data_IF_618136965164
#
_entry.id   IF_618136965164
#
_cell.length_a   1.000
_cell.length_b   1.000
_cell.length_c   1.000
_cell.angle_alpha   90.00
_cell.angle_beta   90.00
_cell.angle_gamma   90.00
#
_symmetry.space_group_name_H-M   'P 1'
#
loop_
_entity.id
_entity.type
_entity.pdbx_description
1 polymer ?
#
# COMPACT_ATOMS: atom_id res chain seq x y z
N UNK A 1 -4.97 -8.16 -0.39
CA UNK A 1 -4.40 -6.73 -1.50
C UNK A 1 -5.03 -5.92 -1.50
N UNK A 2 -6.77 -6.11 -2.05
CA UNK A 2 -8.05 -5.13 -2.32
C UNK A 2 -7.97 -4.35 -1.13
N UNK A 3 -8.21 -5.10 0.00
CA UNK A 3 -8.15 -4.27 1.39
C UNK A 3 -7.59 -3.37 1.92
N UNK A 4 -5.99 -3.07 0.96
CA UNK A 4 -5.15 -2.06 1.66
C UNK A 4 -5.03 -1.22 0.35
N UNK A 5 -5.50 -1.20 -0.60
CA UNK A 5 -4.98 -0.71 -2.18
C UNK A 5 -5.50 1.23 -1.96
N UNK A 6 -6.30 1.23 -1.49
CA UNK A 6 -7.24 2.86 -1.21
C UNK A 6 -6.31 3.20 0.33
N UNK A 7 -6.25 2.64 1.41
CA UNK A 7 -5.52 3.40 2.25
C UNK A 7 -4.25 3.32 2.07
N UNK A 8 -3.76 2.36 1.56
CA UNK A 8 -1.94 2.64 1.35
C UNK A 8 -1.88 3.23 0.12
N UNK A 9 -1.75 2.46 -1.18
CA UNK A 9 -1.37 2.46 -2.53
C UNK A 9 -1.91 3.79 -3.34
N UNK A 10 -3.72 4.02 -3.40
CA UNK A 10 -4.30 5.24 -3.82
C UNK A 10 -3.52 6.54 -3.04
N UNK A 11 -3.96 6.28 -1.72
CA UNK A 11 -3.45 7.45 -1.11
C UNK A 11 -2.23 8.02 -1.08
N UNK A 12 -1.22 7.07 -1.05
CA UNK A 12 0.32 7.19 -0.93
C UNK A 12 0.18 8.03 -2.68
N UNK A 13 -0.13 7.73 -3.61
CA UNK A 13 -0.10 7.86 -5.29
C UNK A 13 -0.39 9.54 -5.07
N UNK A 14 -1.66 9.70 -4.44
CA UNK A 14 -2.40 11.20 -4.17
C UNK A 14 -1.31 12.19 -3.55
N UNK A 15 -0.27 11.63 -2.56
CA UNK A 15 0.67 12.11 -1.60
C UNK A 15 1.70 12.48 -2.70
N UNK A 16 2.25 11.56 -3.48
CA UNK A 16 3.16 11.68 -4.23
C UNK A 16 3.01 12.46 -5.33
N UNK A 17 2.26 12.45 -5.78
CA UNK A 17 1.63 13.47 -6.89
C UNK A 17 1.36 15.18 -6.50
N UNK A 18 0.57 15.10 -5.28
CA UNK A 18 -0.14 16.62 -4.84
C UNK A 18 1.58 17.55 -4.01
N UNK A 19 2.10 16.67 -3.86
CA UNK A 19 3.30 17.30 -3.01
C UNK A 19 4.41 17.23 -4.23
N UNK A 20 4.23 16.95 -5.37
CA UNK A 20 5.49 16.63 -6.58
C UNK A 20 6.88 15.72 -6.32
N UNK A 21 6.59 15.35 -5.34
CA UNK A 21 7.74 14.59 -4.92
C UNK A 21 7.65 13.36 -6.57
N UNK A 22 7.08 13.15 -6.85
CA UNK A 22 6.84 12.63 -8.42
C UNK A 22 6.56 13.33 -9.40
N UNK A 23 6.73 13.39 -10.37
CA UNK A 23 6.44 14.80 -11.39
C UNK A 23 6.79 13.76 -13.10
N UNK A 24 5.88 14.46 -14.12
CA UNK A 24 6.14 13.86 -15.64
C UNK A 24 7.38 13.92 -15.99
N UNK A 25 8.45 14.49 -15.32
CA UNK A 25 9.76 14.29 -15.73
C UNK A 25 10.13 12.95 -14.95
N UNK A 26 9.84 12.35 -14.48
CA UNK A 26 10.42 10.95 -13.23
C UNK A 26 9.82 9.83 -14.14
N UNK A 27 9.17 9.74 -15.02
CA UNK A 27 8.18 8.81 -16.11
C UNK A 27 9.13 8.72 -16.98
N UNK A 28 9.11 7.59 -17.87
CA UNK A 28 9.76 7.30 -19.35
C UNK A 28 8.84 6.65 -20.31
N UNK A 29 8.68 6.71 -21.64
CA UNK A 29 7.85 5.57 -22.18
C UNK A 29 9.03 4.48 -22.36
N UNK A 30 9.00 3.02 -22.42
CA UNK A 30 9.45 2.18 -22.40
C UNK A 30 9.10 1.60 -24.07
N UNK A 31 9.72 1.80 -24.64
CA UNK A 31 9.81 2.12 -26.49
C UNK A 31 9.38 0.64 -26.85
N UNK A 32 10.33 -0.62 -26.36
CA UNK A 32 9.77 -1.61 -26.82
C UNK A 32 8.45 -2.80 -26.51
N UNK A 33 8.00 -2.07 -25.15
CA UNK A 33 6.71 -2.92 -24.66
C UNK A 33 5.64 -1.72 -23.98
N UNK A 34 5.86 -0.25 -24.69
CA UNK A 34 5.16 0.30 -25.07
C UNK A 34 4.34 1.20 -23.58
N UNK A 35 5.15 0.63 -22.43
CA UNK A 35 4.76 0.73 -20.82
C UNK A 35 5.43 2.18 -20.51
N UNK A 36 4.82 2.99 -19.55
CA UNK A 36 4.98 4.37 -19.06
C UNK A 36 5.64 3.47 -17.77
N UNK A 37 6.96 4.40 -17.50
CA UNK A 37 8.11 3.32 -16.25
C UNK A 37 8.53 4.76 -15.64
N UNK A 38 8.50 4.41 -14.48
CA UNK A 38 9.41 5.24 -13.24
C UNK A 38 11.01 4.79 -13.93
N UNK A 39 11.56 6.46 -13.62
CA UNK A 39 12.93 6.52 -13.71
C UNK A 39 13.92 5.48 -12.43
N UNK A 40 14.98 5.05 -12.59
CA UNK A 40 15.83 4.19 -11.55
C UNK A 40 15.78 4.92 -10.65
N UNK A 41 16.64 6.63 -11.09
CA UNK A 41 16.24 7.85 -9.95
C UNK A 41 15.23 7.92 -9.09
N UNK A 42 14.20 8.19 -9.90
CA UNK A 42 12.80 8.04 -8.93
C UNK A 42 12.34 7.24 -8.14
N UNK A 43 12.50 6.04 -8.31
CA UNK A 43 12.84 4.99 -7.63
C UNK A 43 13.40 5.05 -6.33
N UNK A 44 13.92 5.90 -6.30
CA UNK A 44 14.88 5.74 -4.96
C UNK A 44 14.12 7.09 -4.25
N UNK A 45 13.35 7.62 -4.66
CA UNK A 45 12.36 8.90 -4.05
C UNK A 45 10.99 7.88 -3.98
N UNK A 46 10.37 7.03 -4.32
CA UNK A 46 9.29 6.09 -4.23
C UNK A 46 9.66 5.49 -3.19
N UNK A 47 10.61 4.40 -3.34
CA UNK A 47 10.94 3.59 -2.13
C UNK A 47 10.57 3.89 -0.38
N UNK A 48 11.51 5.50 0.07
CA UNK A 48 11.38 5.53 1.61
C UNK A 48 9.55 6.07 1.71
N UNK A 49 8.86 6.48 0.22
CA UNK A 49 7.51 7.28 0.79
C UNK A 49 6.56 5.94 0.97
N UNK A 50 7.03 5.18 0.07
CA UNK A 50 6.48 3.62 0.35
C UNK A 50 6.67 3.18 1.53
N UNK A 51 7.99 2.71 2.32
CA UNK A 51 8.37 2.55 3.68
C UNK A 51 7.74 3.05 4.75
N UNK A 52 7.33 4.95 4.20
CA UNK A 52 6.63 5.97 5.10
C UNK A 52 5.29 5.26 5.41
N UNK A 53 4.57 5.00 4.09
CA UNK A 53 2.90 4.99 4.18
C UNK A 53 2.82 3.44 4.49
N UNK A 54 3.45 2.37 4.60
CA UNK A 54 3.43 0.93 5.03
C UNK A 54 3.71 0.87 6.69
N UNK A 55 4.48 1.95 6.97
CA UNK A 55 5.09 1.56 8.77
C UNK A 55 4.05 3.28 9.36
N UNK A 56 3.50 3.73 8.64
CA UNK A 56 2.80 4.88 9.35
C UNK A 56 1.83 3.78 10.05
N UNK A 57 1.75 4.26 11.61
CA UNK A 57 0.74 3.77 12.43
C UNK A 57 -0.81 4.98 12.35
N UNK A 58 -1.68 3.86 12.34
CA UNK A 58 -3.32 4.49 12.46
C UNK A 58 -3.90 4.00 13.67
N UNK A 59 -4.73 4.63 14.17
CA UNK A 59 -6.03 3.90 15.55
C UNK A 59 -6.54 2.70 14.18
N UNK A 60 -6.87 1.20 14.98
CA UNK A 60 -7.59 0.09 14.18
C UNK A 60 -9.19 0.64 14.20
N UNK A 61 -9.40 0.67 13.66
CA UNK A 61 -10.99 1.28 13.73
C UNK A 61 -12.03 -0.05 14.34
N UNK A 62 -11.59 -1.49 14.51
CA UNK A 62 -12.91 -2.46 15.22
C UNK A 62 -12.15 -2.66 16.30
N UNK A 63 -10.53 -2.25 16.93
CA UNK A 63 -10.04 -2.66 17.82
C UNK A 63 -9.51 -1.54 18.84
N UNK A 64 -9.53 -0.30 18.12
CA UNK A 64 -9.11 0.61 19.01
C UNK A 64 -7.65 0.83 19.41
N UNK A 65 -6.72 -0.12 19.38
CA UNK A 65 -5.13 -0.01 19.18
C UNK A 65 -4.44 0.20 18.06
N UNK A 66 -3.65 1.16 18.21
CA UNK A 66 -2.57 1.93 17.18
C UNK A 66 -1.19 0.79 16.75
N UNK A 67 -1.51 0.91 14.72
CA UNK A 67 -1.11 -0.14 13.99
C UNK A 67 -0.58 0.59 12.68
N UNK A 68 0.90 0.01 12.39
CA UNK A 68 1.02 -0.09 11.10
C UNK A 68 0.48 -0.53 10.18
N UNK A 69 -0.07 -0.53 8.95
CA UNK A 69 -0.30 -1.31 7.91
C UNK A 69 0.31 -2.49 7.58
N UNK A 70 1.92 -2.87 7.79
CA UNK A 70 2.95 -3.36 7.67
C UNK A 70 2.41 -4.59 8.69
N UNK A 71 2.03 -4.54 9.77
CA UNK A 71 1.81 -5.42 10.89
C UNK A 71 0.25 -5.93 10.50
N UNK A 72 -0.36 -5.02 9.94
CA UNK A 72 -1.58 -5.15 9.25
C UNK A 72 -1.48 -6.58 8.21
N UNK A 73 -0.95 -6.22 7.36
CA UNK A 73 -0.85 -7.08 6.34
C UNK A 73 -0.55 -8.48 6.56
N UNK A 74 0.37 -8.46 7.83
CA UNK A 74 1.29 -9.96 8.27
C UNK A 74 -0.16 -10.85 8.77
N UNK A 75 -1.14 -9.74 10.09
CA UNK A 75 -2.01 -10.23 10.53
C UNK A 75 -3.22 -11.15 9.49
N UNK A 76 -3.51 -9.91 8.22
CA UNK A 76 -4.73 -10.54 7.24
C UNK A 76 -4.14 -11.92 6.53
N UNK A 77 -2.73 -11.94 6.19
CA UNK A 77 -2.35 -13.20 5.80
C UNK A 77 -1.88 -14.08 6.31
N UNK A 78 -1.91 -14.03 7.79
CA UNK A 78 -2.36 -15.19 8.85
C UNK A 78 -4.34 -15.72 8.90
N UNK A 79 -4.87 -14.29 8.88
CA UNK A 79 -6.41 -14.71 8.79
C UNK A 79 -7.15 -15.86 8.16
N UNK A 80 -5.71 -15.03 7.12
CA UNK A 80 -6.32 -15.57 5.59
C UNK A 80 -6.16 -17.59 5.55
N UNK A 81 -4.79 -17.80 5.95
CA UNK A 81 -4.30 -19.06 6.11
C UNK A 81 -4.98 -19.58 7.35
N UNK A 82 -5.38 -19.29 8.24
CA UNK A 82 -6.47 -19.90 9.26
C UNK A 82 -7.82 -20.04 9.24
N UNK A 83 -8.25 -19.21 7.65
CA UNK A 83 -9.61 -19.73 7.55
C UNK A 83 -9.27 -20.96 6.50
N UNK A 84 -8.64 -20.84 5.66
CA UNK A 84 -8.49 -22.35 4.64
C UNK A 84 -8.28 -23.36 5.75
N UNK A 85 -7.51 -23.16 6.34
CA UNK A 85 -6.86 -24.68 7.89
C UNK A 85 -8.36 -24.84 7.71
N UNK A 86 -8.94 -24.26 8.68
CA UNK A 86 -9.92 -24.38 9.34
C UNK A 86 -11.43 -24.57 8.53
N UNK A 87 -11.63 -24.41 7.08
CA UNK A 87 -12.52 -24.42 6.09
C UNK A 87 -13.79 -23.07 6.63
N UNK A 88 -13.37 -22.61 7.30
CA UNK A 88 -13.90 -21.17 7.28
C UNK A 88 -14.12 -20.05 6.38
N UNK A 89 -14.90 -19.01 6.74
CA UNK A 89 -15.12 -17.63 5.74
C UNK A 89 -13.59 -16.90 6.46
N UNK A 90 -12.54 -16.48 5.50
CA UNK A 90 -12.28 -15.54 5.39
C UNK A 90 -12.59 -14.35 5.89
N UNK A 91 -12.80 -13.23 6.83
CA UNK A 91 -13.25 -11.53 7.47
C UNK A 91 -11.56 -11.18 6.62
N UNK A 92 -12.28 -10.14 5.48
CA UNK A 92 -11.33 -8.82 5.55
C UNK A 92 -10.93 -7.53 6.12
N UNK A 93 -10.36 -7.37 6.69
CA UNK A 93 -10.06 -5.97 6.82
C UNK A 93 -10.85 -4.76 6.29
N UNK A 94 -11.84 -3.88 7.00
CA UNK A 94 -12.46 -2.80 6.40
C UNK A 94 -11.64 -1.32 7.05
N UNK A 95 -11.69 -0.51 5.93
CA UNK A 95 -10.83 0.32 6.48
C UNK A 95 -11.80 1.61 6.58
N UNK A 96 -12.28 1.56 7.93
CA UNK A 96 -13.79 2.82 8.16
C UNK A 96 -12.74 4.07 8.22
N UNK A 97 -13.17 4.82 7.35
CA UNK A 97 -13.07 6.48 7.13
C UNK A 97 -13.70 7.27 6.33
#
# INVERSE_FOLDING_TARGET
MEEFRSPVVDRLTLRLINNRILTNNDFYLHQPSGSMRLKHESLKRYFPEYEKAVNNEFTHPQTGEKIAFRRLFRIQAQKLAQAIIQNTQYIPFHYDR
#
